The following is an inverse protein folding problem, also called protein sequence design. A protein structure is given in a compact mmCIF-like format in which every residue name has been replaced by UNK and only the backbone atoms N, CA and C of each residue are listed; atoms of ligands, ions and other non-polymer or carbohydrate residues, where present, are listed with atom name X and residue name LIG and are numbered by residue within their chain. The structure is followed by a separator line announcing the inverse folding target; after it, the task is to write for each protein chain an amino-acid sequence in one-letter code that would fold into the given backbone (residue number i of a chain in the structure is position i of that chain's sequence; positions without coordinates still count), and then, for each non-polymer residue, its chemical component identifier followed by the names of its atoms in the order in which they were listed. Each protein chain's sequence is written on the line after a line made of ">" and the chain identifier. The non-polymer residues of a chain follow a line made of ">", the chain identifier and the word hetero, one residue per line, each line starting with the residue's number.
data_IF_242775970908
#
_entry.id   IF_242775970908
#
_cell.length_a   1.000
_cell.length_b   1.000
_cell.length_c   1.000
_cell.angle_alpha   90.00
_cell.angle_beta   90.00
_cell.angle_gamma   90.00
#
_symmetry.space_group_name_H-M   'P 1'
#
loop_
_entity.id
_entity.type
_entity.pdbx_description
1 polymer ?
#
# COMPACT_ATOMS: atom_id res chain seq x y z
N UNK A 1 5.10 -12.95 0.47
CA UNK A 1 4.88 -12.36 -1.24
C UNK A 1 6.53 -11.57 -1.65
N UNK A 2 7.02 -11.70 -2.65
CA UNK A 2 8.08 -10.80 -3.05
C UNK A 2 7.39 -9.31 -3.45
N UNK A 3 8.52 -8.43 -3.76
CA UNK A 3 8.12 -6.90 -4.46
C UNK A 3 7.40 -6.99 -5.89
N UNK A 4 8.79 -8.72 -6.64
CA UNK A 4 8.52 -8.40 -7.94
C UNK A 4 6.31 -9.19 -7.92
N UNK A 5 6.75 -10.22 -7.27
CA UNK A 5 4.96 -10.57 -7.21
C UNK A 5 3.77 -9.77 -7.16
N UNK A 6 4.43 -8.87 -6.40
CA UNK A 6 3.23 -7.79 -6.05
C UNK A 6 3.21 -6.83 -6.99
N UNK A 7 4.14 -6.30 -7.78
CA UNK A 7 4.53 -5.61 -9.12
C UNK A 7 3.36 -6.48 -9.96
N UNK A 8 3.51 -7.82 -10.42
CA UNK A 8 3.09 -8.60 -10.80
C UNK A 8 1.73 -8.75 -11.09
N UNK A 9 0.98 -8.93 -9.69
CA UNK A 9 -0.62 -8.65 -9.42
C UNK A 9 -0.95 -7.36 -9.98
N UNK A 10 -0.37 -6.20 -9.10
CA UNK A 10 -0.82 -4.96 -9.55
C UNK A 10 -0.98 -4.85 -11.45
N UNK A 11 -0.64 -5.03 -12.06
CA UNK A 11 -0.40 -4.88 -13.39
C UNK A 11 -1.18 -6.27 -14.14
N UNK A 12 -1.62 -7.28 -13.51
CA UNK A 12 -2.41 -8.34 -14.31
C UNK A 12 -4.09 -7.87 -13.39
N UNK A 13 -3.61 -7.64 -12.43
CA UNK A 13 -5.22 -6.99 -12.43
C UNK A 13 -5.96 -5.92 -12.51
N UNK A 14 -4.74 -4.88 -12.64
CA UNK A 14 -4.43 -3.27 -13.32
C UNK A 14 -5.21 -2.54 -11.82
N UNK A 15 -5.18 -3.12 -10.72
CA UNK A 15 -4.56 -2.36 -9.14
C UNK A 15 -4.55 -0.97 -9.37
N UNK A 16 -5.34 -0.15 -8.90
CA UNK A 16 -4.82 1.54 -8.71
C UNK A 16 -4.58 2.02 -7.65
N UNK A 17 -4.19 3.00 -7.64
CA UNK A 17 -4.04 3.92 -5.94
C UNK A 17 -2.69 2.91 -4.68
N UNK A 18 -1.94 2.66 -5.56
CA UNK A 18 -0.80 1.72 -4.75
C UNK A 18 0.55 2.57 -4.64
N UNK A 19 0.95 3.13 -3.90
CA UNK A 19 2.34 3.58 -3.66
C UNK A 19 3.47 2.39 -2.98
N UNK A 20 4.20 1.99 -3.94
CA UNK A 20 4.82 0.30 -3.54
C UNK A 20 6.61 0.98 -3.03
N UNK A 21 6.82 1.62 -2.21
CA UNK A 21 7.83 1.73 -1.67
C UNK A 21 8.54 3.41 -2.28
N UNK A 22 8.16 4.21 -3.27
CA UNK A 22 7.72 5.49 -3.82
C UNK A 22 8.03 6.07 -2.64
N UNK A 23 9.12 7.17 -2.72
CA UNK A 23 9.32 8.32 -2.26
C UNK A 23 9.39 9.64 -2.46
N UNK A 24 8.03 9.80 -2.68
CA UNK A 24 6.98 11.26 -3.03
C UNK A 24 5.78 11.52 -2.01
N UNK A 25 5.56 12.69 -2.38
CA UNK A 25 4.46 12.76 -1.83
C UNK A 25 3.10 12.36 -1.93
N UNK A 26 2.19 11.93 -0.58
CA UNK A 26 1.33 11.19 -0.89
C UNK A 26 0.00 11.59 -1.51
N UNK A 27 -0.79 10.30 -2.66
CA UNK A 27 -1.95 11.34 -3.46
C UNK A 27 -3.22 11.08 -2.88
N UNK A 28 -4.22 11.40 -3.69
CA UNK A 28 -5.49 11.31 -2.72
C UNK A 28 -6.14 9.77 -2.49
N UNK A 29 -6.93 9.07 -1.82
CA UNK A 29 -7.30 7.83 -1.74
C UNK A 29 -6.12 6.98 -2.10
N UNK A 30 -5.28 7.08 -1.89
CA UNK A 30 -4.10 5.54 -1.82
C UNK A 30 -3.61 4.70 -0.43
N UNK A 31 -3.30 3.62 -0.82
CA UNK A 31 -2.54 2.28 -0.36
C UNK A 31 -1.05 2.77 -0.64
N UNK A 32 -0.29 3.02 0.79
CA UNK A 32 1.08 3.48 1.04
C UNK A 32 1.66 2.31 2.02
N UNK A 33 2.83 1.96 0.85
CA UNK A 33 3.89 0.59 1.98
C UNK A 33 5.36 1.46 1.82
N UNK A 34 5.93 1.42 3.11
CA UNK A 34 7.10 2.24 3.20
C UNK A 34 8.01 1.30 4.06
N UNK A 35 9.28 1.48 3.71
CA UNK A 35 10.00 0.83 4.39
C UNK A 35 10.75 2.30 5.13
N UNK A 36 11.25 2.29 6.70
CA UNK A 36 11.56 3.10 7.74
C UNK A 36 12.49 2.40 8.36
N UNK A 37 13.62 2.99 8.72
CA UNK A 37 14.44 2.14 9.70
C UNK A 37 14.44 0.53 9.79
N UNK A 38 14.19 0.01 9.03
CA UNK A 38 14.80 -1.24 8.83
C UNK A 38 13.13 -2.43 9.31
N UNK A 39 11.72 -0.94 9.32
CA UNK A 39 10.61 -1.59 9.71
C UNK A 39 9.41 -1.15 8.74
N UNK A 40 8.24 -1.51 8.37
CA UNK A 40 7.77 -1.57 7.37
C UNK A 40 6.44 -1.02 7.78
N UNK A 41 5.65 -0.21 6.92
CA UNK A 41 4.34 0.71 7.29
C UNK A 41 3.45 0.43 6.33
N UNK A 42 2.26 0.04 6.65
CA UNK A 42 1.49 0.01 5.25
C UNK A 42 -0.20 1.21 5.59
N UNK A 43 -0.47 2.01 5.28
CA UNK A 43 -1.55 3.11 5.73
C UNK A 43 -2.38 3.12 4.36
N UNK A 44 -3.67 3.95 4.54
CA UNK A 44 -4.15 4.56 3.31
C UNK A 44 -4.11 5.77 3.58
N UNK A 45 -4.61 6.80 2.65
CA UNK A 45 -4.63 8.23 2.75
C UNK A 45 -6.10 8.23 2.30
N UNK A 46 -6.37 9.55 2.48
CA UNK A 46 -7.88 9.99 2.24
C UNK A 46 -7.95 10.63 1.07
N UNK A 47 -8.91 11.65 0.81
CA UNK A 47 -9.02 12.73 -0.21
C UNK A 47 -8.60 13.91 -0.85
N UNK A 48 -7.43 13.94 0.61
CA UNK A 48 -6.53 15.19 0.93
C UNK A 48 -5.66 14.77 0.97
N UNK A 49 -5.14 13.34 0.25
CA UNK A 49 -3.94 12.64 0.48
C UNK A 49 -3.22 12.52 1.88
N UNK A 50 -3.92 13.21 3.16
CA UNK A 50 -3.70 12.78 3.92
C UNK A 50 -3.52 11.32 4.50
N UNK A 51 -2.32 11.00 5.57
CA UNK A 51 -2.96 9.78 6.46
C UNK A 51 -4.11 9.41 7.06
N UNK A 52 -4.58 8.13 7.28
CA UNK A 52 -5.87 8.14 7.92
C UNK A 52 -5.66 7.53 9.37
N UNK A 53 -6.19 8.20 10.10
CA UNK A 53 -5.74 8.28 11.67
C UNK A 53 -6.29 6.89 11.49
N UNK A 54 -5.26 5.86 12.19
CA UNK A 54 -5.68 4.40 12.36
C UNK A 54 -5.22 3.23 11.32
N UNK A 55 -4.97 3.74 10.60
CA UNK A 55 -4.85 3.18 9.18
C UNK A 55 -3.24 2.38 9.13
N UNK A 56 -2.71 3.16 10.24
CA UNK A 56 -1.49 2.75 9.92
C UNK A 56 -0.86 1.39 10.61
N UNK A 57 -0.57 0.44 10.01
CA UNK A 57 0.02 -0.99 10.57
C UNK A 57 1.45 -0.63 10.18
N UNK A 58 2.15 -1.27 11.59
CA UNK A 58 3.57 -1.39 11.06
C UNK A 58 3.85 -3.45 11.18
N UNK A 59 5.05 -3.50 10.58
CA UNK A 59 5.00 -5.10 10.18
C UNK A 59 7.01 -4.97 10.41
N UNK A 60 7.32 -6.19 10.93
CA UNK A 60 8.94 -6.45 11.32
C UNK A 60 9.24 -7.17 10.00
N UNK A 61 8.71 -7.27 8.75
CA UNK A 61 9.08 -8.32 7.72
C UNK A 61 8.41 -7.73 6.59
N UNK A 62 9.36 -7.95 5.70
CA UNK A 62 8.75 -7.00 4.00
C UNK A 62 7.87 -7.69 3.71
N UNK A 63 8.24 -9.45 4.07
CA UNK A 63 6.73 -10.10 3.21
C UNK A 63 5.42 -9.82 3.70
N UNK A 64 5.42 -9.88 5.59
CA UNK A 64 4.11 -9.66 5.95
C UNK A 64 3.41 -7.99 5.42
N UNK A 65 4.26 -7.44 5.71
CA UNK A 65 4.21 -5.95 4.94
C UNK A 65 3.26 -6.02 3.52
N UNK A 66 4.16 -6.82 2.84
CA UNK A 66 3.42 -6.58 1.33
C UNK A 66 2.24 -7.59 1.26
N UNK A 67 2.42 -8.49 2.21
CA UNK A 67 1.09 -9.17 2.04
C UNK A 67 -0.54 -8.60 2.26
N UNK A 68 -0.15 -7.32 3.59
CA UNK A 68 -1.02 -6.57 4.09
C UNK A 68 -1.44 -5.28 2.86
N UNK A 69 -0.08 -4.85 2.19
CA UNK A 69 -0.62 -4.15 1.50
C UNK A 69 -1.38 -4.31 0.06
N UNK A 70 -1.25 -5.80 -0.68
CA UNK A 70 -1.83 -6.24 -1.58
C UNK A 70 -3.17 -6.72 -0.92
N UNK A 71 -3.44 -6.94 0.20
CA UNK A 71 -4.55 -7.39 0.18
C UNK A 71 -5.61 -5.92 0.99
N UNK A 72 -5.16 -5.13 1.29
CA UNK A 72 -5.74 -3.35 1.46
C UNK A 72 -6.01 -2.80 0.05
N UNK A 73 -5.11 -3.18 -1.08
CA UNK A 73 -5.31 -2.33 -2.37
C UNK A 73 -5.86 -3.40 -2.83
N UNK A 74 -6.27 -4.35 -3.06
CA UNK A 74 -7.59 -5.20 -3.63
C UNK A 74 -8.63 -4.31 -3.53
N UNK A 75 -9.12 -4.35 -2.11
CA UNK A 75 -10.23 -4.08 -1.23
C UNK A 75 -10.19 -2.36 -1.71
N UNK A 76 -9.56 -1.51 -1.59
CA UNK A 76 -9.53 -0.26 -2.14
C UNK A 76 -10.00 -0.38 -3.63
N UNK A 77 -9.67 -1.10 -4.57
CA UNK A 77 -9.99 -1.26 -5.62
C UNK A 77 -11.65 -2.08 -5.93
N UNK A 78 -11.78 -2.73 -5.07
CA UNK A 78 -13.32 -3.21 -5.01
C UNK A 78 -14.18 -1.76 -4.74
N UNK A 79 -13.78 -1.07 -4.06
CA UNK A 79 -14.98 -0.05 -3.51
C UNK A 79 -14.95 1.58 -4.57
N UNK A 80 -13.40 1.55 -5.39
CA UNK A 80 -13.74 2.64 -6.36
C UNK A 80 -14.64 1.98 -7.84
N UNK A 81 -14.52 0.74 -7.94
CA UNK A 81 -15.27 0.36 -9.18
C UNK A 81 -16.70 0.27 -8.77
#
# INVERSE_FOLDING_TARGET
>A
MTVEEVKKIIDEESLKGGNLFEKRKNKENEMVIMNVAEQWFVYATDERASKITGSEKKFKTEEEALDNFITRLRALNVLKN
#
